data_IF_252324866253
#
_entry.id   IF_252324866253
#
_cell.length_a   1.000
_cell.length_b   1.000
_cell.length_c   1.000
_cell.angle_alpha   90.00
_cell.angle_beta   90.00
_cell.angle_gamma   90.00
#
_symmetry.space_group_name_H-M   'P 1'
#
loop_
_entity.id
_entity.type
_entity.pdbx_description
1 polymer ?
#
# COMPACT_ATOMS: atom_id res chain seq x y z
N UNK A 1 -24.89 21.62 0.90
CA UNK A 1 -24.64 20.07 0.02
C UNK A 1 -23.38 19.74 -0.23
N UNK A 2 -23.39 18.40 1.03
CA UNK A 2 -21.62 17.73 1.22
C UNK A 2 -21.45 16.83 0.03
N UNK A 3 -20.28 17.20 -0.19
CA UNK A 3 -19.56 16.36 -1.19
C UNK A 3 -18.50 14.84 -0.47
N UNK A 4 -18.78 14.88 0.50
CA UNK A 4 -17.90 13.94 1.01
C UNK A 4 -18.69 12.72 0.80
N UNK A 5 -17.74 11.93 0.73
CA UNK A 5 -18.46 10.38 0.51
C UNK A 5 -19.08 9.99 -0.28
N UNK A 6 -19.05 9.68 -1.67
CA UNK A 6 -19.94 9.39 -2.75
C UNK A 6 -18.88 8.13 -2.54
N UNK A 7 -19.23 6.92 -1.31
CA UNK A 7 -18.90 5.25 -1.67
C UNK A 7 -19.10 4.85 -3.16
N UNK A 8 -17.56 3.94 -3.34
CA UNK A 8 -17.33 3.50 -4.60
C UNK A 8 -17.55 2.42 -4.45
N UNK A 9 -18.42 1.63 -5.58
CA UNK A 9 -18.92 0.26 -5.41
C UNK A 9 -18.13 -0.47 -5.62
N UNK A 10 -18.11 -1.73 -4.83
CA UNK A 10 -16.64 -2.78 -4.77
C UNK A 10 -16.14 -3.35 -6.04
N UNK A 11 -16.63 -3.85 -6.96
CA UNK A 11 -16.52 -4.41 -8.40
C UNK A 11 -15.16 -2.89 -9.03
N UNK A 12 -16.25 -1.58 -8.56
CA UNK A 12 -15.50 -0.55 -9.30
C UNK A 12 -13.99 -0.50 -8.64
N UNK A 13 -14.27 -0.08 -7.35
CA UNK A 13 -12.99 -0.23 -6.43
C UNK A 13 -11.93 -0.88 -6.45
N UNK A 14 -12.06 -2.49 -6.56
CA UNK A 14 -11.58 -3.24 -7.24
C UNK A 14 -10.69 -3.33 -8.34
N UNK A 15 -11.60 -3.11 -9.35
CA UNK A 15 -10.69 -2.15 -10.76
C UNK A 15 -10.12 -1.49 -10.49
N UNK A 16 -10.59 -0.45 -9.82
CA UNK A 16 -9.52 0.53 -9.78
C UNK A 16 -7.79 0.34 -9.39
N UNK A 17 -7.85 -0.27 -8.29
CA UNK A 17 -7.04 -0.63 -7.45
C UNK A 17 -5.86 -1.69 -8.61
N UNK A 18 -6.62 -2.62 -9.62
CA UNK A 18 -6.16 -3.89 -9.68
C UNK A 18 -5.06 -2.94 -10.92
N UNK A 19 -5.84 -1.49 -11.71
CA UNK A 19 -5.58 -1.51 -12.80
C UNK A 19 -4.60 -0.70 -12.32
N UNK A 20 -4.57 0.35 -11.27
CA UNK A 20 -3.49 1.18 -10.61
C UNK A 20 -2.23 0.03 -10.34
N UNK A 21 -2.33 -1.25 -10.39
CA UNK A 21 -0.95 -1.50 -9.82
C UNK A 21 -0.62 -2.58 -10.73
N UNK A 22 -1.05 -2.56 -11.18
CA UNK A 22 -1.09 -3.95 -12.73
C UNK A 22 0.53 -4.20 -12.87
N UNK A 23 1.30 -3.15 -12.79
CA UNK A 23 2.81 -3.25 -13.12
C UNK A 23 3.71 -3.65 -12.38
N UNK A 24 2.89 -3.67 -11.09
CA UNK A 24 3.70 -3.98 -9.76
C UNK A 24 3.17 -5.90 -9.36
N UNK A 25 1.82 -5.86 -10.15
CA UNK A 25 1.62 -7.32 -10.28
C UNK A 25 2.22 -8.59 -10.98
N UNK A 26 3.01 -7.57 -12.03
CA UNK A 26 3.45 -8.49 -13.13
C UNK A 26 4.63 -8.56 -13.46
N UNK A 27 5.96 -7.82 -12.45
CA UNK A 27 7.17 -7.88 -12.62
C UNK A 27 7.76 -9.77 -12.43
N UNK A 28 8.12 -10.26 -13.46
CA UNK A 28 8.45 -11.40 -13.39
C UNK A 28 9.77 -11.80 -12.24
N UNK A 29 10.27 -10.73 -11.47
CA UNK A 29 11.03 -10.63 -10.29
C UNK A 29 10.49 -10.18 -9.23
N UNK A 30 9.95 -10.58 -8.55
CA UNK A 30 9.19 -9.79 -7.07
C UNK A 30 7.95 -9.10 -7.32
N UNK A 31 6.90 -9.90 -7.72
CA UNK A 31 5.12 -9.76 -8.01
C UNK A 31 4.96 -9.51 -6.82
N UNK A 32 4.12 -8.10 -6.57
CA UNK A 32 3.54 -7.97 -5.39
C UNK A 32 2.32 -8.73 -4.93
N UNK A 33 2.25 -9.69 -4.25
CA UNK A 33 0.97 -10.19 -3.77
C UNK A 33 -0.58 -9.08 -3.22
N UNK A 34 -1.35 -9.12 -4.20
CA UNK A 34 -2.47 -8.31 -3.93
C UNK A 34 -3.57 -8.80 -3.79
N UNK A 35 -4.10 -8.94 -2.80
CA UNK A 35 -5.10 -9.58 -2.75
C UNK A 35 -6.87 -8.53 -2.51
N UNK A 36 -7.29 -8.82 -3.05
CA UNK A 36 -8.56 -7.47 -2.93
C UNK A 36 -9.95 -8.63 -2.69
N UNK A 37 -11.09 -8.29 -1.78
CA UNK A 37 -11.54 -9.13 -1.39
C UNK A 37 -13.09 -8.37 -0.58
N UNK A 38 -13.89 -8.82 -0.59
CA UNK A 38 -15.48 -8.59 0.55
C UNK A 38 -15.78 -9.57 0.80
N UNK A 39 -15.69 -9.08 2.62
CA UNK A 39 -16.26 -10.90 2.85
C UNK A 39 -17.42 -9.96 4.34
N UNK A 40 -18.77 -10.52 4.43
CA UNK A 40 -19.46 -10.20 5.76
C UNK A 40 -19.60 -8.37 5.49
N UNK A 41 -19.77 -7.97 4.97
CA UNK A 41 -19.57 -6.38 4.51
C UNK A 41 -18.63 -5.38 4.95
N UNK A 42 -17.44 -6.18 4.67
CA UNK A 42 -16.04 -5.63 5.18
C UNK A 42 -15.12 -5.69 3.49
N UNK A 43 -15.02 -4.75 3.68
CA UNK A 43 -13.69 -4.38 2.19
C UNK A 43 -12.42 -5.02 2.87
N UNK A 44 -11.50 -5.85 2.40
CA UNK A 44 -10.16 -6.13 2.63
C UNK A 44 -9.35 -5.93 1.78
N UNK A 45 -8.24 -5.08 1.76
CA UNK A 45 -6.71 -5.25 0.71
C UNK A 45 -5.93 -5.21 1.17
N UNK A 46 -5.33 -6.51 0.65
CA UNK A 46 -3.98 -7.06 1.42
C UNK A 46 -2.75 -6.74 0.54
N UNK A 47 -1.73 -6.27 0.14
CA UNK A 47 -0.62 -6.16 -0.36
C UNK A 47 1.06 -6.75 0.09
N UNK A 48 1.33 -7.38 -0.34
CA UNK A 48 2.92 -7.48 0.50
C UNK A 48 3.70 -6.51 -0.03
N UNK A 49 4.51 -6.13 1.14
CA UNK A 49 6.09 -5.63 1.32
C UNK A 49 7.32 -5.88 1.03
N UNK A 50 8.32 -4.89 1.07
CA UNK A 50 9.55 -5.00 1.61
C UNK A 50 9.80 -4.56 2.65
N UNK A 51 10.71 -5.34 3.58
CA UNK A 51 10.44 -5.12 5.47
C UNK A 51 10.79 -3.82 5.66
N UNK A 52 9.41 -3.45 6.76
CA UNK A 52 9.18 -2.21 7.06
C UNK A 52 10.56 -1.14 7.92
N UNK A 53 10.53 -0.53 7.11
CA UNK A 53 11.66 0.41 7.56
C UNK A 53 10.94 1.51 8.28
N UNK A 54 11.71 2.31 9.23
CA UNK A 54 11.08 3.90 9.45
C UNK A 54 10.53 4.79 8.38
N UNK A 55 11.63 4.99 7.71
CA UNK A 55 11.24 5.55 6.39
C UNK A 55 10.43 5.30 5.56
N UNK A 56 9.71 3.72 4.92
CA UNK A 56 8.84 3.39 4.73
C UNK A 56 7.56 3.86 5.42
N UNK A 57 7.54 3.68 6.55
CA UNK A 57 6.69 3.85 8.15
C UNK A 57 6.39 5.26 7.50
N UNK A 58 6.73 6.17 7.62
CA UNK A 58 6.89 7.59 7.91
C UNK A 58 6.64 8.16 6.48
N UNK A 59 7.26 8.33 5.54
CA UNK A 59 6.29 8.60 4.13
C UNK A 59 4.92 7.49 4.04
N UNK A 60 4.20 6.16 4.29
CA UNK A 60 3.10 6.16 4.13
C UNK A 60 2.11 6.84 5.06
N UNK A 61 2.82 7.15 6.23
CA UNK A 61 1.60 7.81 7.49
C UNK A 61 1.65 9.40 6.66
N UNK A 62 2.85 10.35 5.68
CA UNK A 62 2.51 11.36 5.27
C UNK A 62 1.59 11.08 3.98
N UNK A 63 1.45 9.99 3.23
CA UNK A 63 0.52 9.58 2.41
C UNK A 63 -0.78 9.40 2.64
N UNK A 64 -0.94 8.96 4.03
CA UNK A 64 -2.25 8.73 5.11
C UNK A 64 -2.94 10.05 4.98
N UNK A 65 -2.22 11.07 5.66
CA UNK A 65 -2.32 11.89 5.95
C UNK A 65 -2.67 13.22 5.14
N UNK A 66 -2.17 12.92 3.84
CA UNK A 66 -2.91 13.49 2.55
C UNK A 66 -3.90 13.39 2.01
N UNK A 67 -4.54 12.04 2.06
CA UNK A 67 -5.91 11.91 2.11
C UNK A 67 -6.80 11.63 3.14
N UNK A 68 -6.29 11.32 4.31
CA UNK A 68 -7.62 11.33 5.56
C UNK A 68 -7.15 12.33 6.51
N UNK A 69 -8.04 13.09 6.30
CA UNK A 69 -7.24 14.11 7.55
C UNK A 69 -7.65 13.59 8.81
N UNK A 70 -8.22 13.04 9.36
CA UNK A 70 -8.69 12.66 11.04
C UNK A 70 -8.29 11.20 10.74
N UNK A 71 -7.37 11.16 11.86
CA UNK A 71 -5.96 9.37 11.89
C UNK A 71 -6.01 9.54 13.29
N UNK A 72 -6.24 8.06 14.01
CA UNK A 72 -6.39 7.60 15.31
C UNK A 72 -4.74 6.17 15.12
N UNK A 73 -4.28 6.76 15.83
CA UNK A 73 -2.91 5.31 16.07
C UNK A 73 -3.59 4.33 17.13
N UNK A 74 -3.95 3.15 16.63
CA UNK A 74 -4.42 2.09 17.61
C UNK A 74 -3.35 1.12 17.83
N UNK A 75 -2.01 1.10 17.28
CA UNK A 75 -1.20 0.48 17.56
C UNK A 75 -0.01 0.93 17.22
N UNK A 76 1.20 1.07 18.07
CA UNK A 76 2.68 1.93 17.04
C UNK A 76 3.44 1.26 17.39
N UNK A 77 3.33 -0.61 17.62
CA UNK A 77 4.23 -1.64 18.72
C UNK A 77 5.53 -1.81 17.51
N UNK A 78 6.56 -2.33 17.25
CA UNK A 78 7.22 -3.55 16.74
C UNK A 78 6.72 -4.58 16.28
N UNK A 79 6.35 -4.27 14.85
CA UNK A 79 5.89 -5.70 14.06
C UNK A 79 4.41 -5.58 13.69
N UNK A 80 3.77 -4.45 14.03
CA UNK A 80 2.53 -3.92 13.89
C UNK A 80 2.36 -2.72 14.52
N UNK A 81 1.78 -1.86 12.92
CA UNK A 81 1.60 -0.65 13.06
C UNK A 81 0.25 -0.07 12.82
N UNK A 82 -0.57 0.54 13.74
CA UNK A 82 -2.39 0.38 13.15
C UNK A 82 -2.55 1.94 13.06
N UNK A 83 -3.46 2.29 12.05
CA UNK A 83 -3.73 3.20 11.60
C UNK A 83 -5.36 3.54 11.34
N UNK A 84 -6.01 3.91 11.89
CA UNK A 84 -7.42 4.78 11.81
C UNK A 84 -8.01 5.31 11.52
N UNK A 85 -8.66 6.33 9.97
CA UNK A 85 -9.48 7.04 9.75
C UNK A 85 -10.59 7.57 10.86
N UNK A 86 -10.92 8.80 11.50
CA UNK A 86 -11.95 9.35 11.89
C UNK A 86 -13.19 10.07 11.25
N UNK A 87 -14.47 9.68 11.93
CA UNK A 87 -15.07 10.22 11.43
C UNK A 87 -14.56 12.06 10.81
N UNK A 88 -15.28 12.59 9.77
CA UNK A 88 -15.41 13.75 9.27
C UNK A 88 -15.49 14.52 10.62
N UNK A 89 -16.73 14.48 11.02
CA UNK A 89 -16.62 15.40 13.28
C UNK A 89 -16.18 14.33 13.43
N UNK A 90 -14.55 14.62 14.15
CA UNK A 90 -14.41 13.87 15.18
C UNK A 90 -14.74 13.35 16.96
N UNK A 91 -15.91 14.78 16.88
CA UNK A 91 -16.86 14.84 17.52
C UNK A 91 -17.93 13.84 17.58
N UNK A 92 -18.58 13.36 16.51
CA UNK A 92 -19.40 12.03 16.40
C UNK A 92 -18.34 10.65 16.51
N UNK A 93 -18.57 9.98 17.61
CA UNK A 93 -17.49 8.94 18.04
C UNK A 93 -18.97 7.34 17.70
N UNK A 94 -20.29 7.72 16.84
CA UNK A 94 -20.42 6.96 16.03
C UNK A 94 -20.10 5.93 15.15
N UNK A 95 -20.32 4.67 15.33
CA UNK A 95 -19.67 4.20 13.89
C UNK A 95 -18.07 3.85 13.63
N UNK A 96 -17.05 4.51 14.32
CA UNK A 96 -15.61 5.00 14.16
C UNK A 96 -14.97 3.82 14.50
N UNK A 97 -15.22 2.49 14.78
CA UNK A 97 -14.60 1.16 14.32
C UNK A 97 -15.01 0.91 12.85
N UNK A 98 -15.91 1.01 12.00
CA UNK A 98 -16.70 0.82 10.94
C UNK A 98 -15.80 1.89 9.55
N UNK A 99 -14.59 2.39 10.09
CA UNK A 99 -13.63 3.25 9.16
C UNK A 99 -12.28 2.57 8.62
N UNK A 100 -12.08 3.18 8.01
CA UNK A 100 -11.17 2.62 7.09
C UNK A 100 -9.38 2.44 8.26
N UNK A 101 -9.11 1.51 8.27
CA UNK A 101 -7.92 0.95 8.72
C UNK A 101 -6.82 0.12 8.14
N UNK A 102 -5.84 0.98 8.44
CA UNK A 102 -4.97 0.52 7.75
C UNK A 102 -3.55 -0.18 8.39
N UNK A 103 -3.16 -1.64 8.46
CA UNK A 103 -2.35 -1.89 9.26
C UNK A 103 -1.02 -2.78 8.60
N UNK A 104 -0.09 -2.62 9.28
CA UNK A 104 1.11 -2.68 8.54
C UNK A 104 1.79 -3.73 9.56
N UNK A 105 1.89 -4.82 9.26
CA UNK A 105 2.81 -6.40 9.15
C UNK A 105 4.40 -6.41 9.03
N UNK A 106 5.19 -6.88 9.90
CA UNK A 106 6.85 -6.81 9.94
C UNK A 106 7.52 -8.23 10.52
N UNK A 107 6.68 -8.77 11.21
CA UNK A 107 7.32 -9.93 11.83
C UNK A 107 7.50 -10.74 11.15
N UNK A 108 6.86 -11.26 10.38
CA UNK A 108 7.36 -12.96 9.63
C UNK A 108 7.77 -12.60 7.98
N UNK A 109 6.20 -12.35 7.45
CA UNK A 109 6.17 -11.72 5.82
C UNK A 109 5.70 -10.01 6.00
N UNK A 110 6.61 -9.10 5.67
CA UNK A 110 5.91 -7.64 5.73
C UNK A 110 4.60 -7.72 5.03
N UNK A 111 3.78 -7.35 5.02
CA UNK A 111 2.67 -7.14 4.18
C UNK A 111 1.68 -5.67 4.99
N UNK A 112 0.99 -5.02 4.00
CA UNK A 112 0.05 -3.74 4.68
C UNK A 112 -1.33 -4.58 4.20
N UNK A 113 -2.18 -4.34 5.26
CA UNK A 113 -3.88 -4.80 5.01
C UNK A 113 -4.52 -3.78 5.31
N UNK A 114 -5.73 -3.58 4.54
CA UNK A 114 -6.34 -2.44 4.91
C UNK A 114 -8.42 -2.88 4.54
N UNK A 115 -8.84 -2.51 5.43
CA UNK A 115 -9.92 -2.76 6.30
C UNK A 115 -10.92 -1.62 6.33
N UNK A 116 -12.18 -1.84 5.56
CA UNK A 116 -13.18 -0.90 6.22
C UNK A 116 -14.57 -1.64 5.81
N UNK A 117 -15.83 -1.32 7.18
CA UNK A 117 -16.89 -2.09 6.51
C UNK A 117 -17.79 -1.24 5.75
N UNK A 118 -18.33 -1.96 4.70
CA UNK A 118 -18.69 -1.38 3.51
C UNK A 118 -17.57 -1.11 2.73
N UNK A 119 -18.01 -0.45 1.65
CA UNK A 119 -17.05 0.24 0.25
C UNK A 119 -16.19 1.48 0.74
N UNK A 120 -15.10 1.21 -0.05
CA UNK A 120 -14.08 2.99 0.31
C UNK A 120 -14.77 4.43 -0.43
N UNK A 121 -14.61 5.13 -0.01
CA UNK A 121 -14.47 6.29 -1.00
C UNK A 121 -13.25 6.86 -1.45
N UNK A 122 -13.19 7.80 -2.68
CA UNK A 122 -11.82 8.12 -3.58
C UNK A 122 -10.83 8.17 -2.68
N UNK A 123 -10.99 9.33 -2.51
CA UNK A 123 -9.69 9.49 -1.23
C UNK A 123 -8.91 8.34 -0.17
N UNK A 124 -9.77 7.22 -0.09
CA UNK A 124 -9.58 6.20 0.84
C UNK A 124 -8.52 5.47 -0.68
N UNK A 125 -9.35 5.26 -1.50
CA UNK A 125 -8.90 4.59 -2.43
C UNK A 125 -7.49 5.08 -3.46
N UNK A 126 -7.08 6.28 -3.26
CA UNK A 126 -6.10 6.94 -3.79
C UNK A 126 -4.70 6.48 -3.10
N UNK A 127 -5.40 6.50 -1.36
CA UNK A 127 -4.90 6.24 -0.14
C UNK A 127 -3.97 4.75 0.07
N UNK A 128 -4.83 3.87 -0.61
CA UNK A 128 -4.03 3.14 -0.75
C UNK A 128 -3.10 2.25 -1.91
N UNK A 129 -3.80 2.92 -3.08
CA UNK A 129 -2.72 2.99 -4.42
C UNK A 129 -1.69 3.38 -3.89
N UNK A 130 -1.19 4.97 -3.52
CA UNK A 130 -0.03 5.85 -3.34
C UNK A 130 0.52 4.95 -2.31
N UNK A 131 -0.02 4.56 -1.18
CA UNK A 131 0.84 3.54 0.03
C UNK A 131 1.36 2.23 -0.82
N UNK A 132 0.73 1.66 -1.65
CA UNK A 132 0.88 0.14 -2.19
C UNK A 132 2.38 0.37 -3.69
N UNK A 133 1.80 1.72 -3.84
CA UNK A 133 2.84 2.39 -5.16
C UNK A 133 4.25 2.68 -4.21
N UNK A 134 4.08 3.74 -3.43
CA UNK A 134 4.97 4.07 -2.62
C UNK A 134 6.46 2.89 -2.04
N UNK A 135 5.56 2.07 -1.74
CA UNK A 135 6.12 1.14 -0.45
C UNK A 135 6.83 0.07 -0.99
N UNK A 136 6.58 -0.10 -2.40
CA UNK A 136 7.01 -1.32 -3.39
C UNK A 136 8.09 -0.50 -4.44
N UNK A 137 8.17 1.02 -4.72
CA UNK A 137 8.79 1.66 -5.44
C UNK A 137 9.79 0.88 -6.01
N UNK A 138 11.10 0.66 -5.04
CA UNK A 138 12.10 0.22 -5.14
C UNK A 138 11.98 -1.47 -5.90
N UNK A 139 10.46 -2.45 -6.23
CA UNK A 139 10.69 -3.06 -6.58
C UNK A 139 10.78 -3.19 -8.34
N UNK A 140 10.50 -1.78 -8.87
CA UNK A 140 10.25 -1.97 -10.04
C UNK A 140 11.40 -1.07 -10.58
N UNK A 141 12.35 -1.20 -9.61
CA UNK A 141 14.08 -0.58 -9.65
C UNK A 141 14.70 -1.61 -9.72
N UNK A 142 15.06 -1.94 -11.31
CA UNK A 142 16.51 -2.71 -11.65
C UNK A 142 17.53 -1.88 -11.86
N UNK A 143 18.53 -2.37 -11.25
CA UNK A 143 19.94 -1.08 -11.74
C UNK A 143 20.23 -1.22 -12.96
N UNK A 144 20.17 -2.54 -13.52
CA UNK A 144 21.17 -3.48 -14.47
C UNK A 144 19.84 -2.22 -15.54
N UNK A 145 18.74 -1.72 -15.54
CA UNK A 145 18.19 -1.32 -16.45
C UNK A 145 18.63 0.16 -16.05
N UNK A 146 18.22 0.84 -15.13
CA UNK A 146 18.95 2.42 -14.71
C UNK A 146 20.14 2.89 -15.37
N UNK A 147 21.35 1.49 -15.27
CA UNK A 147 22.48 1.70 -15.32
C UNK A 147 22.90 1.48 -16.94
N UNK A 148 21.64 0.93 -18.22
CA UNK A 148 21.39 1.09 -19.79
C UNK A 148 20.88 2.60 -20.16
N UNK A 149 19.97 2.82 -19.34
CA UNK A 149 19.44 4.37 -19.34
C UNK A 149 20.34 5.42 -19.37
N UNK A 150 21.33 5.42 -18.18
CA UNK A 150 22.03 6.29 -18.44
C UNK A 150 23.91 5.81 -19.32
N UNK A 151 23.48 4.94 -20.39
CA UNK A 151 24.49 4.68 -21.16
C UNK A 151 25.78 3.69 -20.79
N UNK A 152 25.15 3.48 -19.40
CA UNK A 152 26.70 2.53 -18.99
C UNK A 152 26.21 1.09 -19.83
N UNK A 153 27.71 0.20 -20.18
CA UNK A 153 27.40 -1.21 -20.30
C UNK A 153 27.34 -1.79 -19.42
N UNK A 154 26.47 -2.68 -19.71
CA UNK A 154 26.62 -3.90 -17.74
C UNK A 154 27.52 -4.90 -18.77
N UNK A 155 28.94 -5.25 -18.02
CA UNK A 155 29.69 -6.65 -18.34
C UNK A 155 28.95 -7.89 -17.13
N UNK A 156 28.20 -8.76 -18.23
CA UNK A 156 28.17 -9.99 -17.24
C UNK A 156 29.30 -10.59 -17.30
N UNK A 157 29.55 -11.16 -15.65
CA UNK A 157 30.95 -11.92 -15.00
C UNK A 157 31.04 -13.46 -15.76
N UNK A 158 30.58 -13.27 -17.16
CA UNK A 158 30.90 -15.07 -17.66
C UNK A 158 32.13 -15.24 -17.68
N UNK A 159 33.33 -14.96 -16.97
CA UNK A 159 34.63 -14.64 -16.93
C UNK A 159 35.15 -14.48 -15.19
N UNK A 160 35.12 -15.88 -14.70
CA UNK A 160 35.88 -15.85 -13.50
C UNK A 160 37.03 -16.20 -14.32
N UNK A 161 38.34 -15.88 -13.67
CA UNK A 161 39.62 -15.76 -14.10
C UNK A 161 40.11 -17.22 -13.33
N UNK A 162 40.12 -18.08 -14.64
CA UNK A 162 40.83 -19.64 -13.92
C UNK A 162 42.24 -19.02 -12.97
N UNK A 163 42.29 -19.08 -11.70
CA UNK A 163 43.44 -18.91 -11.19
C UNK A 163 44.33 -20.40 -11.09
N UNK A 164 44.14 -21.24 -12.05
CA UNK A 164 45.12 -22.53 -12.32
C UNK A 164 45.93 -21.98 -12.94
#
# INVERSE_FOLDING_TARGET
MNLHDSLIPFDQMKNQIESALVRLSESAEGAVPLTIEFQKGISRIKAGIPPLTDIILFDSLEIIKKHIENIRILSFEKGHYSFQSLNSNVFNTENITDNLKIDFFSIVNSFIEVTKKGNLSQEEINSVIEIIRNVNSGQLFNPADRLKELGATIMSGENTPDWD
#
